data_IF_273638311391
#
_entry.id   IF_273638311391
#
_cell.length_a   1.000
_cell.length_b   1.000
_cell.length_c   1.000
_cell.angle_alpha   90.00
_cell.angle_beta   90.00
_cell.angle_gamma   90.00
#
_symmetry.space_group_name_H-M   'P 1'
#
loop_
_entity.id
_entity.type
_entity.pdbx_description
1 polymer ?
#
# COMPACT_ATOMS: atom_id res chain seq x y z
N UNK A 1 -28.77 -39.84 28.91
CA UNK A 1 -28.45 -38.48 29.78
C UNK A 1 -27.83 -37.68 28.80
N UNK A 2 -27.94 -36.63 27.81
CA UNK A 2 -27.06 -36.37 26.97
C UNK A 2 -27.40 -34.38 26.74
N UNK A 3 -26.38 -33.26 27.24
CA UNK A 3 -26.44 -31.84 27.03
C UNK A 3 -25.13 -31.62 26.75
N UNK A 4 -24.54 -32.20 25.37
CA UNK A 4 -23.52 -31.31 25.01
C UNK A 4 -23.51 -29.83 24.73
N UNK A 5 -23.53 -29.09 25.64
CA UNK A 5 -23.60 -27.67 25.25
C UNK A 5 -22.42 -27.03 24.39
N UNK A 6 -22.84 -27.33 23.19
CA UNK A 6 -22.01 -26.58 22.35
C UNK A 6 -21.30 -25.12 22.41
N UNK A 7 -20.20 -24.82 22.58
CA UNK A 7 -19.48 -23.77 22.49
C UNK A 7 -19.22 -23.17 21.44
N UNK A 8 -20.21 -22.48 20.94
CA UNK A 8 -19.81 -21.33 19.51
C UNK A 8 -19.21 -20.44 19.91
N UNK A 9 -17.71 -20.06 19.25
CA UNK A 9 -16.63 -19.39 19.43
C UNK A 9 -17.03 -17.91 19.18
N UNK A 10 -17.53 -16.95 19.86
CA UNK A 10 -17.41 -15.38 19.64
C UNK A 10 -17.23 -14.88 18.12
N UNK A 11 -17.48 -14.52 16.98
CA UNK A 11 -17.28 -14.04 16.39
C UNK A 11 -16.33 -12.91 16.55
N UNK A 12 -15.05 -13.99 15.63
CA UNK A 12 -13.24 -13.54 15.62
C UNK A 12 -12.79 -11.46 15.47
N UNK A 13 -12.31 -10.39 16.15
CA UNK A 13 -12.43 -9.30 15.54
C UNK A 13 -12.57 -8.73 14.62
N UNK A 14 -13.06 -7.92 13.97
CA UNK A 14 -13.30 -7.59 12.74
C UNK A 14 -11.67 -6.86 11.73
N UNK A 15 -11.00 -8.01 11.48
CA UNK A 15 -9.43 -8.04 10.91
C UNK A 15 -9.87 -7.58 9.67
N UNK A 16 -9.00 -6.53 9.51
CA UNK A 16 -8.81 -5.55 7.88
C UNK A 16 -8.08 -6.70 7.18
N UNK A 17 -7.98 -6.79 6.38
CA UNK A 17 -6.98 -7.27 5.42
C UNK A 17 -6.31 -6.05 5.05
N UNK A 18 -4.76 -6.06 5.26
CA UNK A 18 -3.60 -5.10 4.61
C UNK A 18 -2.33 -6.05 3.72
N UNK A 19 -2.00 -4.82 3.08
CA UNK A 19 -0.68 -5.58 2.03
C UNK A 19 0.61 -4.74 3.12
N UNK A 20 1.14 -5.83 3.05
CA UNK A 20 2.34 -6.11 4.00
C UNK A 20 3.37 -5.21 2.75
N UNK A 21 4.21 -3.78 3.12
CA UNK A 21 4.88 -2.97 2.71
C UNK A 21 6.46 -3.63 2.21
N UNK A 22 6.54 -4.33 2.83
CA UNK A 22 8.19 -5.43 2.72
C UNK A 22 7.61 -6.28 1.59
N UNK A 23 6.75 -7.42 1.94
CA UNK A 23 6.70 -8.80 1.31
C UNK A 23 5.35 -9.00 0.16
N UNK A 24 4.58 -7.88 0.13
CA UNK A 24 3.85 -7.94 -1.16
C UNK A 24 2.33 -8.51 -0.13
N UNK A 25 2.60 -9.46 0.42
CA UNK A 25 1.70 -10.43 0.91
C UNK A 25 0.16 -9.59 1.94
N UNK A 26 -0.78 -10.26 1.75
CA UNK A 26 -1.91 -10.16 2.49
C UNK A 26 -1.97 -10.37 4.21
N UNK A 27 -1.92 -9.71 4.82
CA UNK A 27 -2.14 -10.06 6.59
C UNK A 27 -2.64 -9.29 7.28
N UNK A 28 -3.44 -9.83 8.68
CA UNK A 28 -4.95 -9.53 8.83
C UNK A 28 -4.46 -8.46 10.10
N UNK A 29 -4.73 -7.51 10.17
CA UNK A 29 -4.42 -6.93 10.98
C UNK A 29 -5.82 -6.49 11.78
N UNK A 30 -6.07 -6.01 13.19
CA UNK A 30 -6.70 -5.60 14.18
C UNK A 30 -7.62 -4.42 13.45
N UNK A 31 -8.11 -3.50 13.47
CA UNK A 31 -8.37 -2.03 13.50
C UNK A 31 -8.02 -1.32 14.33
N UNK A 32 -7.60 -1.37 15.44
CA UNK A 32 -6.29 -0.63 16.09
C UNK A 32 -5.65 -0.69 16.51
N UNK A 33 -4.63 -1.70 15.25
CA UNK A 33 -3.38 -2.20 15.76
C UNK A 33 -2.22 -0.83 14.76
N UNK A 34 -1.79 -0.17 15.71
CA UNK A 34 -1.16 0.79 14.87
C UNK A 34 0.35 0.28 13.80
N UNK A 35 1.27 -0.61 15.33
CA UNK A 35 1.93 -1.23 14.31
C UNK A 35 2.03 -3.23 14.93
N UNK A 36 1.82 -3.81 13.71
CA UNK A 36 2.12 -5.64 13.85
C UNK A 36 3.57 -5.89 13.40
N UNK A 37 3.99 -7.14 13.91
CA UNK A 37 4.37 -7.75 12.66
C UNK A 37 4.20 -8.70 12.21
N UNK A 38 4.49 -8.83 10.45
CA UNK A 38 4.41 -9.37 9.12
C UNK A 38 4.66 -10.86 9.76
N UNK A 39 3.18 -11.89 9.45
CA UNK A 39 4.12 -13.37 9.95
C UNK A 39 4.94 -13.86 9.11
N UNK A 40 4.71 -12.77 7.70
CA UNK A 40 5.47 -13.73 6.06
C UNK A 40 6.55 -13.73 6.18
N UNK A 41 7.31 -12.22 7.16
CA UNK A 41 8.35 -11.90 6.98
C UNK A 41 9.37 -11.41 8.16
N UNK A 42 8.46 -11.53 9.22
CA UNK A 42 9.11 -10.92 10.70
C UNK A 42 9.43 -9.67 10.61
N UNK A 43 9.24 -8.43 9.66
CA UNK A 43 9.04 -7.33 9.87
C UNK A 43 8.03 -6.91 10.43
N UNK A 44 8.50 -4.92 11.24
CA UNK A 44 7.44 -4.62 11.79
C UNK A 44 6.87 -3.81 10.67
N UNK A 45 5.43 -3.84 11.10
CA UNK A 45 4.87 -2.87 9.62
C UNK A 45 4.06 -1.68 11.06
N UNK A 46 3.66 -1.11 10.04
CA UNK A 46 3.12 0.59 10.55
C UNK A 46 1.47 0.47 9.44
N UNK A 47 0.56 0.09 10.53
CA UNK A 47 -0.92 0.32 9.86
C UNK A 47 -1.90 1.16 10.66
N UNK A 48 -1.16 1.84 10.97
CA UNK A 48 -2.37 3.22 11.05
C UNK A 48 -1.57 4.20 10.31
N UNK A 49 -3.30 5.05 9.57
CA UNK A 49 -3.21 5.67 9.12
C UNK A 49 -2.32 7.13 9.39
N UNK A 50 -1.91 7.43 8.23
CA UNK A 50 -0.92 9.15 8.86
C UNK A 50 -1.83 9.80 8.00
N UNK A 51 -1.98 10.80 9.21
CA UNK A 51 -2.05 12.59 8.29
C UNK A 51 -1.22 13.31 8.46
N UNK A 52 -0.84 13.74 7.69
CA UNK A 52 -0.38 15.39 7.49
C UNK A 52 -0.59 16.52 7.45
N UNK A 53 -0.83 17.34 8.47
CA UNK A 53 -1.27 18.28 8.41
C UNK A 53 -0.10 19.44 8.19
N UNK A 54 1.32 19.49 8.95
CA UNK A 54 2.27 20.47 8.64
C UNK A 54 3.44 19.63 7.80
N UNK A 55 4.64 20.46 7.31
CA UNK A 55 6.18 19.79 7.23
C UNK A 55 6.58 18.62 7.87
N UNK A 56 6.54 17.66 6.71
CA UNK A 56 6.98 16.04 7.33
C UNK A 56 7.96 16.21 5.90
N UNK A 57 9.74 16.16 6.54
CA UNK A 57 10.39 15.28 5.72
C UNK A 57 11.25 14.20 6.05
N UNK A 58 10.61 13.05 5.45
CA UNK A 58 11.32 11.67 5.78
C UNK A 58 11.85 11.14 4.38
N UNK A 59 12.84 10.21 4.63
CA UNK A 59 13.35 9.67 4.05
C UNK A 59 12.85 8.35 3.59
N UNK A 60 11.84 7.60 4.09
CA UNK A 60 11.15 6.96 3.53
C UNK A 60 9.81 6.69 4.29
N UNK A 61 8.70 6.28 3.92
CA UNK A 61 7.32 6.42 5.02
C UNK A 61 7.01 5.24 4.15
N UNK A 62 6.52 4.01 4.99
CA UNK A 62 5.51 3.10 4.60
C UNK A 62 5.17 2.51 5.77
N UNK A 63 3.56 2.62 4.93
CA UNK A 63 2.55 2.26 6.06
C UNK A 63 1.88 0.87 5.18
N UNK A 64 0.92 0.44 5.89
CA UNK A 64 -0.16 -0.46 5.33
C UNK A 64 -1.78 0.12 5.42
N UNK A 65 -1.85 1.23 6.00
CA UNK A 65 -2.83 2.27 5.79
C UNK A 65 -2.73 3.57 5.12
N UNK A 66 -4.03 3.93 5.10
CA UNK A 66 -4.37 5.23 4.43
C UNK A 66 -3.09 6.40 4.21
N UNK A 67 -2.52 7.25 3.62
CA UNK A 67 -1.93 8.54 4.01
C UNK A 67 -2.71 9.52 3.21
N UNK A 68 -3.26 10.32 4.12
CA UNK A 68 -3.68 11.77 4.25
C UNK A 68 -2.79 13.00 4.44
N UNK A 69 -2.51 13.73 2.80
CA UNK A 69 -1.43 14.71 3.25
C UNK A 69 -2.53 16.53 3.38
N UNK A 70 -2.95 16.54 4.09
CA UNK A 70 -3.99 17.97 4.30
C UNK A 70 -3.18 18.98 3.85
N UNK A 71 -4.11 20.13 4.07
CA UNK A 71 -3.85 21.77 3.85
C UNK A 71 -3.41 22.51 5.15
N UNK A 72 -2.32 22.99 5.32
CA UNK A 72 -0.97 23.35 4.04
C UNK A 72 -0.26 22.60 4.44
N UNK A 73 -0.30 20.88 5.19
CA UNK A 73 0.63 20.45 4.62
C UNK A 73 1.67 19.88 3.55
N UNK A 74 2.80 19.52 3.90
CA UNK A 74 3.26 19.48 2.93
C UNK A 74 4.75 18.22 3.58
N UNK A 75 4.32 16.96 2.55
CA UNK A 75 4.56 15.70 2.95
C UNK A 75 6.18 15.80 1.75
N UNK A 76 7.13 15.53 2.34
CA UNK A 76 9.06 15.14 1.39
C UNK A 76 9.56 13.99 1.57
N UNK A 77 8.84 13.12 0.94
CA UNK A 77 8.84 11.62 1.25
C UNK A 77 9.08 10.68 -0.05
N UNK A 78 9.59 9.34 -0.19
CA UNK A 78 9.36 8.23 -0.55
C UNK A 78 8.47 7.37 0.06
N UNK A 79 6.95 7.73 -0.42
CA UNK A 79 5.98 7.21 0.14
C UNK A 79 5.28 5.60 -0.49
N UNK A 80 4.81 4.45 0.65
CA UNK A 80 4.39 3.04 0.30
C UNK A 80 3.17 3.29 1.16
N UNK A 81 2.31 2.95 0.44
CA UNK A 81 0.75 2.84 1.35
C UNK A 81 0.17 2.60 0.68
N UNK A 82 -1.12 1.99 1.35
CA UNK A 82 -2.67 1.47 0.67
C UNK A 82 -3.39 2.50 -0.03
N UNK A 83 -4.15 3.25 0.27
CA UNK A 83 -4.36 4.41 -0.31
C UNK A 83 -3.47 5.64 -0.08
N UNK A 84 -3.82 7.01 -0.82
CA UNK A 84 -2.73 8.10 -1.07
C UNK A 84 -3.86 8.84 -1.39
N UNK A 85 -4.40 10.19 -0.35
CA UNK A 85 -5.22 11.09 -0.74
C UNK A 85 -3.99 12.16 -0.11
N UNK A 86 -3.98 13.26 -1.80
CA UNK A 86 -2.85 14.45 -1.28
C UNK A 86 -4.19 15.71 -1.85
N UNK A 87 -4.31 16.38 -0.67
CA UNK A 87 -4.76 17.82 -1.20
C UNK A 87 -3.83 18.75 -0.35
N UNK A 88 -2.70 18.48 0.21
CA UNK A 88 -1.33 19.55 0.77
C UNK A 88 -0.61 19.56 -0.86
N UNK A 89 0.39 19.83 -0.48
CA UNK A 89 2.12 19.53 -1.17
C UNK A 89 2.30 18.23 -1.00
N UNK A 90 2.83 17.59 -2.24
CA UNK A 90 3.63 16.16 -2.02
C UNK A 90 4.81 17.04 -3.02
N UNK A 91 6.43 16.60 -2.55
CA UNK A 91 7.49 15.86 -3.06
C UNK A 91 8.02 14.95 -2.78
N UNK A 92 8.51 14.12 -4.09
CA UNK A 92 9.22 12.79 -3.78
C UNK A 92 8.48 11.86 -4.67
N UNK A 93 8.66 10.31 -4.24
CA UNK A 93 8.00 9.44 -5.40
C UNK A 93 6.95 8.67 -4.10
N UNK A 94 6.11 8.20 -5.07
CA UNK A 94 4.94 7.82 -4.57
C UNK A 94 4.59 6.15 -4.87
N UNK A 95 3.90 5.42 -4.14
CA UNK A 95 3.53 4.15 -4.63
C UNK A 95 2.68 3.50 -3.60
N UNK A 96 1.38 3.51 -4.39
CA UNK A 96 0.27 3.24 -3.59
C UNK A 96 -0.34 1.91 -4.22
N UNK A 97 -0.84 0.67 -3.10
CA UNK A 97 -1.27 -0.03 -3.57
C UNK A 97 -2.45 -0.51 -4.20
N UNK A 98 -3.44 0.95 -3.66
CA UNK A 98 -5.22 0.72 -3.85
C UNK A 98 -5.58 1.97 -4.95
N UNK A 99 -5.92 2.88 -4.16
CA UNK A 99 -6.32 4.32 -4.74
C UNK A 99 -5.43 5.51 -4.52
N UNK A 100 -4.95 6.30 -5.34
CA UNK A 100 -4.60 7.34 -4.90
C UNK A 100 -5.86 8.51 -5.57
N UNK A 101 -6.19 9.63 -5.05
CA UNK A 101 -6.90 10.42 -4.67
C UNK A 101 -5.98 12.05 -4.82
N UNK A 102 -5.80 12.83 -6.08
CA UNK A 102 -5.72 13.89 -5.78
C UNK A 102 -6.52 15.12 -5.87
N UNK A 103 -6.45 16.25 -4.87
CA UNK A 103 -7.99 16.94 -4.83
C UNK A 103 -7.37 18.15 -4.91
N UNK A 104 -8.71 19.06 -5.52
CA UNK A 104 -8.55 20.67 -6.04
C UNK A 104 -7.47 21.48 -5.76
N UNK A 105 -6.49 21.28 -4.56
CA UNK A 105 -5.60 22.04 -4.06
C UNK A 105 -4.72 21.33 -4.30
N UNK A 106 -4.22 20.19 -4.50
CA UNK A 106 -2.81 19.51 -4.35
C UNK A 106 -1.82 19.68 -5.09
N UNK A 107 -0.82 20.09 -4.58
CA UNK A 107 0.63 19.82 -5.57
C UNK A 107 1.29 18.74 -5.42
N UNK A 108 1.68 17.73 -6.38
CA UNK A 108 2.71 16.96 -6.24
C UNK A 108 3.51 17.36 -7.42
N UNK A 109 4.91 17.03 -7.00
CA UNK A 109 6.09 16.72 -7.43
C UNK A 109 6.67 15.17 -7.20
N UNK A 110 6.89 14.85 -8.29
CA UNK A 110 7.32 13.21 -8.20
C UNK A 110 6.97 12.36 -8.83
N UNK A 111 7.78 10.99 -8.75
CA UNK A 111 7.03 9.99 -9.64
C UNK A 111 5.77 9.34 -9.07
N UNK A 112 4.65 8.77 -9.52
CA UNK A 112 3.72 8.14 -8.98
C UNK A 112 3.26 6.82 -9.66
N UNK A 113 2.88 5.52 -8.61
CA UNK A 113 2.90 4.01 -9.25
C UNK A 113 1.32 3.97 -8.41
N UNK A 114 0.40 3.55 -9.36
CA UNK A 114 -0.77 3.00 -8.63
C UNK A 114 -1.69 2.80 -9.69
N UNK A 115 -2.27 1.51 -9.03
CA UNK A 115 -3.32 0.88 -10.12
C UNK A 115 -4.81 1.41 -10.36
N UNK A 116 -5.01 2.69 -9.49
CA UNK A 116 -6.26 3.68 -9.84
C UNK A 116 -6.00 4.99 -9.22
N UNK A 117 -5.89 6.04 -10.02
CA UNK A 117 -5.65 7.58 -9.80
C UNK A 117 -7.43 7.88 -10.07
N UNK A 118 -7.18 8.84 -8.98
CA UNK A 118 -8.04 10.28 -9.59
C UNK A 118 -8.43 11.23 -9.00
N UNK A 119 -8.07 12.66 -10.03
CA UNK A 119 -7.52 13.94 -9.87
C UNK A 119 -8.58 14.88 -10.31
N UNK A 120 -8.58 15.52 -8.84
CA UNK A 120 -9.51 16.34 -9.27
C UNK A 120 -9.20 18.25 -9.70
N UNK A 121 -10.19 18.61 -10.38
CA UNK A 121 -9.87 19.88 -11.34
C UNK A 121 -9.40 20.98 -10.07
N UNK A 122 -8.50 21.78 -10.44
CA UNK A 122 -7.35 22.43 -10.00
C UNK A 122 -6.15 21.75 -9.58
N UNK A 123 -6.10 21.04 -9.67
CA UNK A 123 -4.94 20.24 -8.98
C UNK A 123 -3.48 19.63 -9.93
N UNK A 124 -2.20 20.42 -9.50
CA UNK A 124 -0.78 20.71 -10.21
C UNK A 124 -0.18 18.98 -9.96
N UNK A 125 0.17 18.46 -10.99
CA UNK A 125 0.75 17.14 -10.74
C UNK A 125 1.91 17.06 -11.87
N UNK A 126 3.43 17.44 -11.41
CA UNK A 126 4.42 17.41 -12.14
C UNK A 126 5.36 15.83 -12.37
N UNK A 127 5.74 15.14 -12.74
CA UNK A 127 6.36 13.87 -12.91
C UNK A 127 5.69 12.64 -13.92
N UNK A 128 6.65 11.81 -13.58
CA UNK A 128 6.00 10.35 -14.16
C UNK A 128 4.91 9.78 -13.41
N UNK A 129 4.11 9.65 -13.85
CA UNK A 129 2.68 8.43 -13.47
C UNK A 129 2.84 7.00 -14.30
N UNK A 130 2.91 6.27 -13.22
CA UNK A 130 2.58 4.31 -14.06
C UNK A 130 1.35 4.30 -13.55
N UNK A 131 0.09 4.39 -13.99
CA UNK A 131 -1.40 4.13 -13.96
C UNK A 131 -1.52 2.79 -14.40
N UNK A 132 -2.30 2.01 -14.15
CA UNK A 132 -2.73 1.12 -14.62
C UNK A 132 -2.60 -0.61 -13.16
N UNK A 133 -3.33 -1.27 -13.84
CA UNK A 133 -2.77 -2.80 -12.61
C UNK A 133 -1.45 -2.95 -13.13
N UNK A 134 -0.73 -2.77 -11.46
CA UNK A 134 0.42 -3.75 -11.41
C UNK A 134 0.24 -5.13 -12.11
N UNK A 135 0.89 -5.55 -13.15
CA UNK A 135 0.58 -6.94 -13.51
C UNK A 135 1.07 -7.89 -12.13
N UNK A 136 0.19 -8.90 -11.94
CA UNK A 136 0.18 -9.71 -10.70
C UNK A 136 1.77 -10.18 -10.70
N UNK A 137 2.18 -10.12 -9.73
CA UNK A 137 3.69 -11.32 -9.66
C UNK A 137 3.10 -12.61 -9.57
N UNK A 138 3.52 -12.87 -10.90
CA UNK A 138 2.91 -13.97 -11.45
C UNK A 138 3.14 -14.32 -13.01
N UNK A 139 3.70 -13.81 -14.04
CA UNK A 139 4.25 -14.14 -15.21
C UNK A 139 5.51 -13.47 -15.73
N UNK A 140 6.36 -13.39 -14.53
CA UNK A 140 7.94 -13.87 -15.45
C UNK A 140 8.50 -15.38 -15.14
N UNK A 141 7.22 -16.05 -16.07
CA UNK A 141 8.02 -17.29 -16.28
C UNK A 141 9.40 -16.87 -16.95
N UNK A 142 10.27 -17.85 -16.05
CA UNK A 142 12.23 -17.68 -16.51
C UNK A 142 12.46 -17.81 -18.14
N UNK A 143 12.88 -16.99 -19.02
CA UNK A 143 13.28 -17.27 -19.90
C UNK A 143 14.45 -17.64 -19.93
N UNK A 144 14.07 -19.44 -19.82
CA UNK A 144 15.35 -20.39 -19.53
C UNK A 144 15.10 -21.79 -19.24
N UNK A 145 13.95 -22.78 -19.48
CA UNK A 145 13.91 -23.92 -20.07
C UNK A 145 13.66 -24.75 -20.57
N UNK A 146 13.80 -24.73 -22.05
CA UNK A 146 13.37 -24.86 -22.66
C UNK A 146 14.83 -25.65 -24.32
N UNK A 147 15.35 -26.77 -23.51
CA UNK A 147 16.29 -27.32 -24.19
C UNK A 147 17.32 -28.03 -23.32
N UNK A 148 16.54 -29.49 -23.44
CA UNK A 148 17.30 -30.65 -23.34
C UNK A 148 16.37 -31.31 -23.64
N UNK A 149 16.21 -31.70 -25.34
CA UNK A 149 15.52 -33.05 -25.86
C UNK A 149 16.80 -34.19 -26.62
N UNK A 150 16.93 -35.21 -25.25
CA UNK A 150 16.63 -37.00 -26.03
C UNK A 150 17.69 -36.74 -27.10
N UNK A 151 19.04 -37.11 -26.71
CA UNK A 151 19.55 -38.88 -27.23
C UNK A 151 20.98 -38.48 -26.21
N UNK A 152 21.66 -39.74 -26.30
CA UNK A 152 21.25 -40.76 -26.60
C UNK A 152 21.47 -42.01 -25.39
N UNK A 153 20.89 -43.13 -25.31
CA UNK A 153 21.23 -44.24 -25.96
C UNK A 153 20.01 -45.32 -25.98
#
# INVERSE_FOLDING_TARGET
>A
MAKSTGHVPAPRSPTRPVACTWCGREVQAAPSAKSMVCPHCNKRLVVEDIHTTVYHAVRHLATCGDVVVEKPGHLVATVQAANLTVAGKLTGNASARGRVIIRSTAQVRGDIRAPRLRVESGATLVGNLRIGAADAPGSDTPPGLAADATNEE
#
